data_IF_547171931996
#
_entry.id   IF_547171931996
#
_cell.length_a   1.000
_cell.length_b   1.000
_cell.length_c   1.000
_cell.angle_alpha   90.00
_cell.angle_beta   90.00
_cell.angle_gamma   90.00
#
_symmetry.space_group_name_H-M   'P 1'
#
loop_
_entity.id
_entity.type
_entity.pdbx_description
1 polymer ?
#
# COMPACT_ATOMS: atom_id res chain seq x y z
N UNK A 1 17.01 9.70 23.84
CA UNK A 1 17.84 8.50 22.73
C UNK A 1 16.94 8.67 21.75
N UNK A 2 17.10 9.40 20.53
CA UNK A 2 16.11 8.79 19.69
C UNK A 2 15.99 7.47 19.17
N UNK A 3 14.85 6.58 19.55
CA UNK A 3 14.18 5.67 19.43
C UNK A 3 14.26 5.19 17.49
N UNK A 4 15.52 4.41 16.90
CA UNK A 4 15.81 4.31 15.41
C UNK A 4 13.63 4.04 15.23
N UNK A 5 13.16 4.82 14.81
CA UNK A 5 11.52 4.35 14.07
C UNK A 5 12.41 2.58 13.09
N UNK A 6 11.82 1.68 13.12
CA UNK A 6 12.29 1.11 12.36
C UNK A 6 11.46 0.79 11.24
N UNK A 7 11.90 1.58 10.08
CA UNK A 7 11.28 1.62 8.68
C UNK A 7 11.71 0.05 8.42
N UNK A 8 11.73 -0.64 8.84
CA UNK A 8 12.31 -2.39 8.37
C UNK A 8 11.82 -3.30 9.00
N UNK A 9 9.89 -3.56 9.65
CA UNK A 9 9.52 -4.42 10.05
C UNK A 9 10.35 -6.12 9.55
N UNK A 10 10.61 -6.63 10.35
CA UNK A 10 10.90 -7.74 9.75
C UNK A 10 9.35 -8.81 8.68
N UNK A 11 10.18 -8.92 7.70
CA UNK A 11 9.01 -9.43 6.78
C UNK A 11 8.47 -10.76 7.50
N UNK A 12 6.92 -11.20 7.85
CA UNK A 12 6.56 -12.12 8.68
C UNK A 12 6.18 -13.28 8.37
N UNK A 13 6.25 -12.99 6.20
CA UNK A 13 5.78 -14.08 5.39
C UNK A 13 7.50 -14.76 5.78
N UNK A 14 7.24 -15.93 6.33
CA UNK A 14 8.54 -16.99 6.06
C UNK A 14 8.11 -17.20 4.64
N UNK A 15 9.05 -17.10 3.52
CA UNK A 15 9.08 -17.69 2.43
C UNK A 15 9.70 -19.28 2.32
N UNK A 16 8.77 -19.78 1.88
CA UNK A 16 8.55 -21.49 1.69
C UNK A 16 10.08 -21.44 0.96
N UNK A 17 11.02 -22.46 1.36
CA UNK A 17 12.65 -23.12 0.18
C UNK A 17 12.16 -24.19 -0.77
N UNK A 18 10.94 -25.20 -0.14
CA UNK A 18 10.93 -26.07 -0.77
C UNK A 18 9.66 -26.49 -1.82
N UNK A 19 8.40 -25.12 -1.62
CA UNK A 19 7.50 -24.78 -2.18
C UNK A 19 6.80 -23.90 -2.88
N UNK A 20 6.04 -23.24 -3.73
CA UNK A 20 5.55 -22.36 -4.09
C UNK A 20 4.70 -21.57 -2.36
N UNK A 21 4.20 -20.08 -2.97
CA UNK A 21 3.45 -19.81 -1.87
C UNK A 21 1.72 -20.60 -2.44
N UNK A 22 0.87 -20.93 -1.52
CA UNK A 22 -0.55 -20.98 -1.64
C UNK A 22 -1.30 -19.68 -1.59
N UNK A 23 -2.77 -20.11 -2.17
CA UNK A 23 -3.51 -18.84 -2.69
C UNK A 23 -3.57 -17.96 -1.21
N UNK A 24 -3.72 -18.21 0.06
CA UNK A 24 -3.65 -17.64 0.97
C UNK A 24 -2.14 -16.96 1.45
N UNK A 25 -1.07 -17.44 0.96
CA UNK A 25 0.27 -16.71 1.23
C UNK A 25 0.08 -15.74 -0.18
N UNK A 26 0.15 -15.94 -1.22
CA UNK A 26 -0.40 -15.11 -2.29
C UNK A 26 -0.83 -13.67 -1.56
N UNK A 27 -1.86 -14.05 -1.25
CA UNK A 27 -2.72 -12.58 -0.76
C UNK A 27 -2.09 -11.84 0.35
N UNK A 28 -1.64 -12.57 1.62
CA UNK A 28 -0.28 -12.12 2.60
C UNK A 28 0.65 -11.08 1.46
N UNK A 29 0.80 -11.73 0.58
CA UNK A 29 2.05 -11.25 -0.05
C UNK A 29 1.30 -9.73 -0.75
N UNK A 30 0.57 -10.03 -1.65
CA UNK A 30 0.29 -9.22 -2.41
C UNK A 30 -0.53 -7.31 -1.06
N UNK A 31 -1.01 -7.99 0.32
CA UNK A 31 -0.99 -6.92 1.46
C UNK A 31 0.30 -6.27 1.88
N UNK A 32 1.50 -7.36 1.59
CA UNK A 32 2.73 -6.97 2.30
C UNK A 32 3.44 -5.81 1.20
N UNK A 33 2.78 -5.77 -0.42
CA UNK A 33 3.46 -5.16 -0.98
C UNK A 33 2.55 -3.78 -1.15
N UNK A 34 1.39 -4.06 -0.97
CA UNK A 34 0.57 -2.54 -0.61
C UNK A 34 0.84 -1.79 0.28
N UNK A 35 1.55 -2.40 1.80
CA UNK A 35 1.92 -1.93 2.72
C UNK A 35 3.61 -1.47 2.35
N UNK A 36 4.17 -1.79 1.47
CA UNK A 36 5.67 -1.44 1.10
C UNK A 36 5.22 0.04 0.51
N UNK A 37 4.19 -0.54 -0.83
CA UNK A 37 3.71 1.21 -1.55
C UNK A 37 3.65 2.42 -0.78
N UNK A 38 2.61 1.97 0.09
CA UNK A 38 1.98 3.11 0.96
C UNK A 38 3.13 3.43 1.87
N UNK A 39 4.45 2.89 2.64
CA UNK A 39 5.12 3.32 3.12
C UNK A 39 6.25 4.14 2.45
N UNK A 40 6.59 3.74 0.68
CA UNK A 40 7.48 4.26 0.12
C UNK A 40 6.82 5.61 -0.02
N UNK A 41 5.63 6.03 -0.48
CA UNK A 41 4.57 6.97 -0.82
C UNK A 41 5.26 8.29 0.31
N UNK A 42 4.70 8.01 1.52
CA UNK A 42 4.93 8.91 2.53
C UNK A 42 6.08 8.88 2.69
N UNK A 43 7.06 8.20 2.70
CA UNK A 43 8.56 8.44 2.89
C UNK A 43 9.22 9.27 1.63
N UNK A 44 9.35 8.90 0.42
CA UNK A 44 9.58 9.55 -0.71
C UNK A 44 8.93 11.53 -0.89
N UNK A 45 7.35 11.49 -0.21
CA UNK A 45 6.67 13.07 -0.29
C UNK A 45 8.04 13.63 1.13
N UNK A 46 7.56 12.97 2.13
CA UNK A 46 8.40 13.66 3.12
C UNK A 46 10.21 14.18 2.71
N UNK A 47 10.64 12.93 2.23
CA UNK A 47 11.86 13.88 1.67
C UNK A 47 11.74 14.67 1.10
N UNK A 48 10.86 14.64 -0.12
CA UNK A 48 10.57 15.71 -1.34
C UNK A 48 10.48 17.06 -0.67
N UNK A 49 9.85 17.09 0.44
CA UNK A 49 9.50 18.40 1.68
C UNK A 49 10.31 18.91 2.28
N UNK A 50 11.45 18.08 2.23
CA UNK A 50 12.52 18.38 3.14
C UNK A 50 13.71 19.13 2.26
N UNK A 51 13.40 18.93 0.70
CA UNK A 51 14.87 18.98 0.18
C UNK A 51 14.44 20.27 -1.03
N UNK A 52 15.84 21.41 -0.50
CA UNK A 52 15.47 22.66 -1.31
C UNK A 52 16.08 22.62 -3.24
N UNK A 53 16.52 21.90 -3.24
CA UNK A 53 17.04 21.35 -4.85
C UNK A 53 15.55 21.08 -5.35
N UNK A 54 14.99 21.95 -6.84
CA UNK A 54 13.52 21.67 -6.90
C UNK A 54 13.60 20.49 -8.29
N UNK A 55 14.78 20.09 -8.49
CA UNK A 55 15.35 18.94 -9.52
C UNK A 55 15.06 17.74 -8.90
N UNK A 56 15.74 17.69 -7.46
CA UNK A 56 15.74 16.40 -7.06
C UNK A 56 14.54 16.37 -6.15
N UNK A 57 13.61 17.20 -5.96
CA UNK A 57 12.27 17.19 -4.94
C UNK A 57 11.19 16.21 -6.38
N UNK A 58 11.64 17.33 -7.47
CA UNK A 58 10.64 16.88 -8.84
C UNK A 58 10.85 14.82 -8.92
N UNK A 59 12.10 14.31 -8.92
CA UNK A 59 12.16 13.19 -9.28
C UNK A 59 11.46 12.59 -8.34
N UNK A 60 11.64 12.71 -6.22
CA UNK A 60 11.14 12.11 -5.68
C UNK A 60 9.79 12.22 -5.34
N UNK A 61 9.17 13.46 -5.94
CA UNK A 61 7.42 13.19 -5.96
C UNK A 61 6.63 12.77 -7.46
N UNK A 62 7.95 12.60 -8.78
CA UNK A 62 7.57 11.66 -10.06
C UNK A 62 7.98 10.21 -9.23
N UNK A 63 8.92 9.43 -8.47
CA UNK A 63 8.65 8.26 -8.14
C UNK A 63 7.68 7.96 -6.67
N UNK A 64 6.98 8.84 -5.75
CA UNK A 64 5.91 9.03 -5.38
C UNK A 64 4.69 8.26 -5.61
N UNK A 65 4.45 8.98 -7.24
CA UNK A 65 3.42 9.00 -7.49
C UNK A 65 3.12 7.79 -8.51
N UNK A 66 4.88 7.25 -8.93
CA UNK A 66 4.38 5.78 -9.75
C UNK A 66 3.87 4.50 -8.47
N UNK A 67 5.05 5.12 -7.07
CA UNK A 67 4.08 4.37 -6.15
C UNK A 67 2.70 3.74 -5.65
N UNK A 68 1.92 4.87 -6.12
CA UNK A 68 0.65 5.10 -6.49
C UNK A 68 -0.15 4.07 -7.03
N UNK A 69 0.64 3.92 -8.27
CA UNK A 69 0.07 3.20 -9.18
C UNK A 69 0.08 1.67 -9.05
N UNK A 70 1.54 1.79 -8.34
CA UNK A 70 1.99 -0.43 -7.71
C UNK A 70 1.02 -0.36 -6.62
N UNK A 71 0.42 0.64 -5.68
CA UNK A 71 -0.88 0.17 -5.07
C UNK A 71 -1.67 -0.24 -5.81
N UNK A 72 -1.73 0.53 -6.69
CA UNK A 72 -3.10 0.45 -7.36
C UNK A 72 -3.31 -1.23 -8.27
N UNK A 73 -1.80 -1.59 -8.78
CA UNK A 73 -1.85 -2.97 -9.22
C UNK A 73 -1.73 -4.13 -8.07
N UNK A 74 -1.23 -4.09 -7.21
CA UNK A 74 -1.53 -4.90 -5.91
C UNK A 74 -2.53 -5.25 -5.28
N UNK A 75 -3.35 -4.31 -5.33
CA UNK A 75 -4.97 -4.24 -4.84
C UNK A 75 -6.04 -4.89 -5.61
N UNK A 76 -5.51 -4.80 -7.17
CA UNK A 76 -6.44 -4.94 -7.98
C UNK A 76 -6.32 -6.88 -8.00
N UNK A 77 -4.76 -7.10 -7.71
CA UNK A 77 -4.50 -8.66 -7.87
C UNK A 77 -5.24 -8.98 -6.33
N UNK A 78 -4.83 -8.33 -5.44
CA UNK A 78 -5.35 -9.04 -3.71
C UNK A 78 -7.36 -9.42 -4.32
N UNK A 79 -7.74 -8.12 -4.47
CA UNK A 79 -9.37 -8.63 -5.12
C UNK A 79 -9.58 -9.65 -5.57
N UNK A 80 -8.69 -10.57 -6.63
CA UNK A 80 -9.03 -11.47 -7.49
C UNK A 80 -8.67 -12.95 -6.68
N UNK A 81 -7.72 -12.52 -4.80
CA UNK A 81 -7.31 -13.54 -4.23
C UNK A 81 -7.84 -13.65 -2.95
N UNK A 82 -8.93 -12.76 -3.02
CA UNK A 82 -9.82 -12.32 -1.56
C UNK A 82 -11.09 -11.83 -1.72
N UNK A 83 -11.63 -12.63 -2.04
CA UNK A 83 -13.24 -12.18 -2.27
C UNK A 83 -14.02 -11.72 -0.66
N UNK A 84 -13.83 -12.22 0.27
CA UNK A 84 -14.15 -11.94 1.62
C UNK A 84 -13.66 -10.17 1.69
N UNK A 85 -12.32 -9.94 1.70
CA UNK A 85 -11.85 -8.74 1.57
C UNK A 85 -12.93 -7.63 0.67
N UNK A 86 -13.00 -7.71 -1.04
CA UNK A 86 -13.48 -7.20 -1.64
C UNK A 86 -14.91 -6.85 -1.50
N UNK A 87 -15.85 -8.00 -0.61
CA UNK A 87 -16.57 -7.44 -0.32
C UNK A 87 -16.69 -6.48 0.90
N UNK A 88 -15.67 -6.87 1.82
CA UNK A 88 -15.42 -6.38 3.10
C UNK A 88 -15.17 -4.58 2.69
N UNK A 89 -14.37 -4.21 1.82
CA UNK A 89 -14.24 -2.92 1.38
C UNK A 89 -15.43 -2.20 0.40
N UNK A 90 -16.39 -3.45 -0.06
CA UNK A 90 -17.38 -2.76 -0.85
C UNK A 90 -18.61 -1.85 0.33
N UNK A 91 -17.93 -2.86 1.56
CA UNK A 91 -18.94 -2.45 2.66
C UNK A 91 -18.89 -1.31 3.25
N UNK A 92 -17.51 -1.36 3.58
CA UNK A 92 -16.78 0.20 4.16
C UNK A 92 -16.73 1.53 3.58
N UNK A 93 -17.00 1.37 2.20
CA UNK A 93 -17.28 2.23 1.12
C UNK A 93 -18.60 3.05 1.92
N UNK A 94 -19.67 2.17 1.85
CA UNK A 94 -21.53 2.26 2.11
C UNK A 94 -20.91 2.86 3.88
N UNK A 95 -20.21 2.31 4.39
CA UNK A 95 -20.27 2.64 5.75
C UNK A 95 -19.28 4.28 6.15
N UNK A 96 -18.62 4.54 5.15
CA UNK A 96 -18.45 5.53 5.30
C UNK A 96 -19.64 7.13 4.88
N UNK A 97 -20.49 6.80 3.44
CA UNK A 97 -21.19 7.40 3.45
C UNK A 97 -21.80 7.47 4.82
N UNK A 98 -22.60 6.43 5.25
CA UNK A 98 -23.15 6.19 7.02
C UNK A 98 -22.91 7.05 8.07
N UNK A 99 -21.82 6.98 8.41
CA UNK A 99 -20.92 7.62 9.13
C UNK A 99 -20.94 8.99 9.20
N UNK A 100 -20.65 9.21 7.57
CA UNK A 100 -19.62 10.56 7.86
C UNK A 100 -20.46 11.53 7.02
N UNK A 101 -21.14 11.03 5.68
CA UNK A 101 -22.17 11.82 4.87
C UNK A 101 -21.42 11.90 3.68
N UNK A 102 -20.26 11.76 3.12
CA UNK A 102 -18.66 11.25 2.50
C UNK A 102 -19.21 10.08 1.36
N UNK A 103 -19.95 10.61 0.27
CA UNK A 103 -19.73 9.71 -0.77
C UNK A 103 -18.69 8.93 -1.45
N UNK A 104 -17.73 8.39 -1.15
CA UNK A 104 -16.27 7.69 -1.82
C UNK A 104 -16.78 7.70 -2.97
N UNK A 105 -15.50 8.65 -3.77
CA UNK A 105 -15.61 8.19 -5.37
C UNK A 105 -15.15 6.69 -5.22
N UNK A 106 -15.68 6.14 -6.37
CA UNK A 106 -15.39 4.82 -6.42
C UNK A 106 -14.12 4.45 -7.63
N UNK A 107 -13.23 3.70 -7.21
CA UNK A 107 -12.21 3.71 -7.72
C UNK A 107 -12.88 2.35 -9.08
N UNK A 108 -12.43 2.26 -10.30
CA UNK A 108 -12.65 1.62 -11.31
C UNK A 108 -12.29 0.25 -10.79
#
# INVERSE_FOLDING_TARGET
>A
MISANPMLGENPLKIPKDRKFKKVEVAQALRWGIIAELDAINFYEQLAEAIEDERVKKVFLNVAREEKEHVGEFLAMLLEYDEELKEMIAKGYKEVEEEVGVVPKSIP
#
